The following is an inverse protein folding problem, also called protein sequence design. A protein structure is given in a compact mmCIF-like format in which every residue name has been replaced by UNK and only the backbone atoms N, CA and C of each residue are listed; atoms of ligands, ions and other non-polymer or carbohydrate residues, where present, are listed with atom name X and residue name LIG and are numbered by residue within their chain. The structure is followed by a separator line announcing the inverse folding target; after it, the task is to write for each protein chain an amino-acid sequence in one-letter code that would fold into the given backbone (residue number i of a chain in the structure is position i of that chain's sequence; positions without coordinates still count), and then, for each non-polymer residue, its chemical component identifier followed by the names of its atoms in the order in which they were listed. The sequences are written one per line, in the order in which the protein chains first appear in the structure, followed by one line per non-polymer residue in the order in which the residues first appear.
data_IF_033771872733
#
_entry.id   IF_033771872733
#
_cell.length_a   1.000
_cell.length_b   1.000
_cell.length_c   1.000
_cell.angle_alpha   90.00
_cell.angle_beta   90.00
_cell.angle_gamma   90.00
#
_symmetry.space_group_name_H-M   'P 1'
#
loop_
_entity.id
_entity.type
_entity.pdbx_description
1 polymer ?
#
# COMPACT_ATOMS: atom_id res chain seq x y z
N UNK A 1 25.82 23.80 16.08
CA UNK A 1 24.49 23.96 15.94
C UNK A 1 24.00 22.40 15.89
N UNK A 2 22.92 21.80 16.76
CA UNK A 2 22.50 20.48 16.63
C UNK A 2 21.28 20.91 15.93
N UNK A 3 21.57 20.17 14.24
CA UNK A 3 20.78 19.90 13.07
C UNK A 3 19.27 19.74 13.67
N UNK A 4 18.30 19.94 13.82
CA UNK A 4 17.28 19.80 13.81
C UNK A 4 16.78 18.82 12.89
N UNK A 5 16.26 17.41 13.46
CA UNK A 5 16.05 16.03 13.76
C UNK A 5 14.88 16.08 12.36
N UNK A 6 15.43 15.67 11.15
CA UNK A 6 14.42 15.33 10.19
C UNK A 6 13.27 14.48 10.40
N UNK A 7 12.27 15.46 9.75
CA UNK A 7 10.70 14.33 10.30
C UNK A 7 10.50 13.20 9.27
N UNK A 8 9.87 12.21 9.84
CA UNK A 8 9.91 11.10 9.53
C UNK A 8 8.89 10.61 8.64
N UNK A 9 8.79 9.71 7.68
CA UNK A 9 7.68 9.10 6.40
C UNK A 9 8.63 7.84 6.45
N UNK A 10 7.24 7.39 6.99
CA UNK A 10 7.06 6.20 6.36
C UNK A 10 6.09 5.44 4.87
N UNK A 11 6.41 4.96 4.05
CA UNK A 11 6.26 4.47 2.83
C UNK A 11 6.10 2.76 2.33
N UNK A 12 5.16 2.10 2.77
CA UNK A 12 5.22 1.02 2.58
C UNK A 12 4.45 0.27 1.18
N UNK A 13 4.79 -0.63 0.69
CA UNK A 13 4.14 -1.32 -0.60
C UNK A 13 4.34 -3.15 -0.05
N UNK A 14 3.32 -3.54 -0.53
CA UNK A 14 2.54 -4.80 -0.48
C UNK A 14 3.74 -5.57 -1.59
N UNK A 15 4.00 -6.97 -1.34
CA UNK A 15 5.07 -7.71 -2.31
C UNK A 15 4.62 -8.37 -3.47
N UNK A 16 3.23 -7.41 -3.97
CA UNK A 16 2.51 -8.57 -4.41
C UNK A 16 3.27 -8.28 -6.54
N UNK A 17 4.06 -8.76 -6.57
CA UNK A 17 4.66 -8.91 -8.02
C UNK A 17 5.54 -7.46 -8.28
N UNK A 18 5.45 -7.95 -9.73
CA UNK A 18 6.60 -6.62 -10.08
C UNK A 18 6.27 -5.27 -10.49
N UNK A 19 6.86 -3.74 -9.96
CA UNK A 19 6.41 -3.10 -10.13
C UNK A 19 6.20 -2.35 -11.46
N UNK A 20 4.79 -1.72 -11.46
CA UNK A 20 4.63 -0.87 -13.19
C UNK A 20 5.25 0.39 -13.16
N UNK A 21 5.46 0.21 -14.57
CA UNK A 21 6.29 2.08 -14.31
C UNK A 21 4.87 3.14 -13.70
N UNK A 22 4.10 3.05 -14.22
CA UNK A 22 2.92 3.99 -12.91
C UNK A 22 3.38 3.62 -11.78
N UNK A 23 3.87 2.80 -10.85
CA UNK A 23 3.83 2.81 -9.68
C UNK A 23 5.82 3.55 -9.84
N UNK A 24 6.69 3.31 -10.04
CA UNK A 24 7.92 3.80 -10.52
C UNK A 24 7.75 5.41 -10.37
N UNK A 25 6.66 5.84 -11.85
CA UNK A 25 6.76 7.08 -12.06
C UNK A 25 5.96 8.08 -10.78
N UNK A 26 4.73 7.66 -10.31
CA UNK A 26 3.91 7.71 -8.96
C UNK A 26 4.02 7.65 -7.67
N UNK A 27 4.90 6.67 -7.59
CA UNK A 27 5.70 6.39 -6.28
C UNK A 27 7.52 6.80 -5.96
N UNK A 28 8.00 5.56 -6.32
CA UNK A 28 9.21 5.42 -6.34
C UNK A 28 10.53 6.19 -6.29
N UNK A 29 10.18 6.91 -7.46
CA UNK A 29 10.97 7.99 -8.22
C UNK A 29 10.85 9.65 -7.32
N UNK A 30 10.05 9.50 -6.71
CA UNK A 30 9.28 10.30 -5.63
C UNK A 30 9.89 10.23 -4.61
N UNK A 31 10.16 9.32 -4.22
CA UNK A 31 11.23 8.72 -2.99
C UNK A 31 12.73 8.77 -2.44
N UNK A 32 12.85 8.67 -3.66
CA UNK A 32 14.54 8.98 -3.77
C UNK A 32 15.35 10.91 -3.49
N UNK A 33 13.52 11.42 -3.60
CA UNK A 33 14.03 13.14 -3.49
C UNK A 33 13.41 13.58 -2.41
N UNK A 34 12.81 12.56 -1.47
CA UNK A 34 12.61 12.78 -0.23
C UNK A 34 13.71 12.67 0.78
N UNK A 35 14.38 11.77 0.50
CA UNK A 35 15.87 11.60 1.09
C UNK A 35 17.00 12.80 1.52
N UNK A 36 16.23 13.57 0.88
CA UNK A 36 16.88 15.43 1.60
C UNK A 36 16.79 15.73 2.50
N UNK A 37 15.41 15.72 2.57
CA UNK A 37 14.03 16.66 3.58
C UNK A 37 13.92 15.87 4.86
N UNK A 38 13.67 14.47 4.59
CA UNK A 38 12.94 13.68 5.64
C UNK A 38 14.20 12.47 6.14
N UNK A 39 13.65 11.83 7.35
CA UNK A 39 14.02 10.56 7.21
C UNK A 39 13.08 9.38 7.07
N UNK A 40 13.79 8.52 5.73
CA UNK A 40 12.66 7.96 5.33
C UNK A 40 13.06 6.43 5.74
N UNK A 41 11.82 6.00 6.02
CA UNK A 41 11.23 4.55 6.09
C UNK A 41 10.66 3.74 5.41
N UNK A 42 11.31 2.73 4.29
CA UNK A 42 10.28 2.27 3.08
C UNK A 42 10.39 0.56 3.40
N UNK A 43 9.10 0.12 3.76
CA UNK A 43 8.54 -1.17 4.18
C UNK A 43 8.09 -1.71 2.98
N UNK A 44 8.87 -3.16 3.29
CA UNK A 44 7.95 -4.23 2.76
C UNK A 44 7.54 -4.88 3.40
N UNK A 45 5.40 -4.87 2.85
CA UNK A 45 4.73 -5.25 4.20
C UNK A 45 4.33 -6.53 3.35
N UNK A 46 4.91 -7.82 4.09
CA UNK A 46 4.81 -8.79 3.60
C UNK A 46 3.69 -9.97 4.60
N UNK A 47 3.34 -9.24 5.52
CA UNK A 47 2.51 -9.85 6.38
C UNK A 47 0.85 -9.32 5.96
N UNK A 48 0.88 -7.89 5.29
CA UNK A 48 -0.55 -7.36 4.60
C UNK A 48 -0.75 -8.35 3.48
N UNK A 49 0.10 -9.12 2.87
CA UNK A 49 -0.09 -9.51 2.02
C UNK A 49 -0.65 -11.38 2.11
N UNK A 50 -0.23 -11.97 3.55
CA UNK A 50 -0.79 -12.87 3.47
C UNK A 50 -2.15 -13.04 4.40
N UNK A 51 -3.05 -11.37 4.29
CA UNK A 51 -4.78 -11.61 4.60
C UNK A 51 -5.25 -12.03 3.44
N UNK A 52 -4.98 -12.59 2.19
CA UNK A 52 -5.24 -13.02 1.14
C UNK A 52 -4.64 -14.36 0.88
N UNK A 53 -5.43 -15.55 -0.21
CA UNK A 53 -4.60 -16.92 -0.10
C UNK A 53 -3.31 -16.49 -1.15
N UNK A 54 -2.45 -17.02 -0.60
CA UNK A 54 -0.84 -16.79 -0.90
C UNK A 54 0.23 -18.24 -1.55
N UNK A 55 0.96 -18.29 -1.81
CA UNK A 55 2.32 -19.31 -2.03
C UNK A 55 3.30 -18.64 -1.59
N UNK A 56 3.48 -19.33 -0.25
CA UNK A 56 4.84 -19.11 0.18
C UNK A 56 6.17 -19.01 0.06
N UNK A 57 6.35 -19.95 -1.23
CA UNK A 57 7.34 -19.68 -2.06
C UNK A 57 7.41 -18.37 -3.13
N UNK A 58 6.46 -17.91 -3.53
CA UNK A 58 6.33 -16.44 -4.22
C UNK A 58 6.57 -15.48 -3.49
N UNK A 59 5.55 -15.22 -2.40
CA UNK A 59 5.97 -14.22 -1.24
C UNK A 59 7.08 -14.30 -0.79
N UNK A 60 7.80 -15.45 -0.75
CA UNK A 60 9.33 -14.85 -0.29
C UNK A 60 10.14 -14.53 -1.72
N UNK A 61 9.79 -14.96 -2.63
CA UNK A 61 10.54 -14.07 -3.99
C UNK A 61 9.77 -13.16 -4.14
N UNK A 62 8.82 -12.68 -4.12
CA UNK A 62 8.40 -11.31 -4.40
C UNK A 62 8.79 -10.51 -3.38
N UNK A 63 8.89 -10.70 -2.11
CA UNK A 63 9.58 -9.71 -0.89
C UNK A 63 11.09 -9.44 -1.60
N UNK A 64 11.80 -10.56 -1.38
CA UNK A 64 13.18 -10.19 -2.37
C UNK A 64 13.36 -9.05 -3.32
N UNK A 65 12.71 -9.79 -4.32
CA UNK A 65 12.44 -8.87 -5.82
C UNK A 65 11.82 -7.45 -5.17
N UNK A 66 11.04 -7.29 -4.42
CA UNK A 66 10.65 -5.87 -4.64
C UNK A 66 11.51 -5.01 -3.70
N UNK A 67 11.99 -5.72 -2.54
CA UNK A 67 13.50 -4.57 -2.11
C UNK A 67 14.84 -4.49 -3.12
N UNK A 68 14.71 -5.47 -4.21
CA UNK A 68 15.63 -5.30 -5.14
C UNK A 68 15.15 -4.25 -5.99
N UNK A 69 13.80 -4.34 -6.15
CA UNK A 69 13.26 -3.48 -7.26
C UNK A 69 13.18 -2.21 -6.44
N UNK A 70 13.18 -1.70 -5.71
CA UNK A 70 13.45 -0.08 -4.87
C UNK A 70 14.86 0.27 -5.01
N UNK A 71 15.83 -0.65 -4.58
CA UNK A 71 17.42 -0.33 -4.90
C UNK A 71 17.67 0.36 -6.68
N UNK A 72 16.65 -0.88 -6.98
CA UNK A 72 17.30 -0.40 -8.86
C UNK A 72 16.44 0.52 -9.06
N UNK A 73 15.44 0.85 -8.40
CA UNK A 73 15.07 2.03 -8.81
C UNK A 73 15.31 3.78 -8.14
N UNK A 74 17.01 3.54 -7.77
CA UNK A 74 17.37 4.64 -7.29
C UNK A 74 17.19 4.75 -5.61
N UNK A 75 16.42 3.91 -4.66
CA UNK A 75 16.71 3.88 -3.44
C UNK A 75 18.04 3.64 -2.86
N UNK A 76 18.68 4.41 -2.48
CA UNK A 76 19.58 4.58 -1.82
C UNK A 76 19.75 3.83 -0.37
N UNK A 77 20.41 2.58 -0.31
CA UNK A 77 20.34 1.47 1.03
C UNK A 77 20.79 2.53 2.17
N UNK A 78 22.11 3.15 1.86
CA UNK A 78 22.59 3.59 2.98
C UNK A 78 22.00 5.57 3.03
N UNK A 79 21.54 5.79 2.76
CA UNK A 79 20.70 7.02 3.41
C UNK A 79 18.61 6.70 3.47
N UNK A 80 18.39 5.51 3.17
CA UNK A 80 16.97 4.92 3.80
C UNK A 80 17.00 3.85 4.52
N UNK A 81 16.33 3.90 5.25
CA UNK A 81 15.65 2.53 5.80
C UNK A 81 14.99 1.40 5.16
N UNK A 82 15.40 0.93 4.37
CA UNK A 82 14.29 -0.43 4.10
C UNK A 82 14.27 -1.83 4.59
N UNK A 83 13.37 -2.03 5.25
CA UNK A 83 12.96 -3.54 5.73
C UNK A 83 11.86 -4.17 5.44
N UNK A 84 11.49 -5.25 5.98
CA UNK A 84 10.74 -6.49 5.85
C UNK A 84 9.88 -6.34 6.64
N UNK A 85 8.67 -6.11 6.75
CA UNK A 85 7.98 -6.51 7.96
C UNK A 85 7.42 -7.08 8.85
N UNK A 86 7.98 -8.59 8.51
CA UNK A 86 8.19 -9.61 9.00
C UNK A 86 9.27 -10.07 9.71
N UNK A 87 10.43 -9.43 9.64
CA UNK A 87 11.79 -9.33 10.00
C UNK A 87 11.81 -8.07 11.31
N UNK A 88 10.09 -7.91 11.53
CA UNK A 88 10.61 -6.63 12.88
C UNK A 88 9.46 -6.89 13.62
N UNK A 89 9.39 -7.32 14.61
CA UNK A 89 8.80 -8.30 15.47
C UNK A 89 7.80 -7.23 16.11
N UNK A 90 8.24 -5.75 16.31
CA UNK A 90 7.29 -4.67 16.98
C UNK A 90 6.16 -4.63 16.13
N UNK A 91 6.34 -4.57 14.97
CA UNK A 91 5.07 -4.81 14.18
C UNK A 91 3.58 -5.55 14.41
N UNK A 92 3.89 -6.57 15.01
CA UNK A 92 2.69 -7.80 15.15
C UNK A 92 2.91 -7.60 16.76
N UNK A 93 3.48 -7.01 17.88
CA UNK A 93 3.36 -6.64 19.02
C UNK A 93 2.24 -5.41 19.37
N UNK A 94 3.07 -4.37 18.97
CA UNK A 94 1.86 -3.09 18.45
C UNK A 94 0.71 -3.41 17.96
N UNK A 95 0.77 -4.07 17.29
CA UNK A 95 -0.89 -4.37 16.28
C UNK A 95 -1.58 -5.19 17.26
N UNK A 96 -1.21 -6.31 18.12
CA UNK A 96 -1.83 -6.31 19.33
C UNK A 96 -2.65 -5.97 20.62
N UNK A 97 -1.69 -4.60 20.90
CA UNK A 97 -1.75 -4.07 21.44
C UNK A 97 -3.11 -2.54 21.50
N UNK A 98 -2.59 -2.38 20.42
CA UNK A 98 -3.68 -1.72 19.38
C UNK A 98 -5.09 -2.32 18.97
N UNK A 99 -5.24 -3.34 18.94
CA UNK A 99 -6.23 -4.51 18.77
C UNK A 99 -6.84 -4.21 20.23
N UNK A 100 -6.59 -4.62 21.15
CA UNK A 100 -7.31 -4.23 22.65
C UNK A 100 -7.75 -3.16 22.78
N UNK A 101 -7.47 -2.05 21.84
CA UNK A 101 -8.34 -0.71 22.01
C UNK A 101 -9.00 0.51 20.87
N UNK A 102 -9.09 -1.02 20.15
CA UNK A 102 -9.92 -0.42 18.48
C UNK A 102 -11.16 -1.05 18.66
N UNK A 103 -12.38 -0.34 18.69
CA UNK A 103 -13.35 -0.85 18.73
C UNK A 103 -13.88 -2.13 17.28
N UNK A 104 -14.67 -2.85 17.40
CA UNK A 104 -14.69 -3.53 16.51
C UNK A 104 -15.60 -3.12 15.23
N UNK A 105 -16.69 -2.07 15.89
CA UNK A 105 -17.18 -1.24 14.62
C UNK A 105 -16.77 -0.05 14.28
N UNK A 106 -15.43 0.27 14.34
CA UNK A 106 -14.72 0.99 13.48
C UNK A 106 -13.91 0.47 11.98
N UNK A 107 -13.88 -1.00 12.98
CA UNK A 107 -13.21 -2.03 11.40
C UNK A 107 -14.30 -2.07 10.57
N UNK A 108 -15.38 -2.50 11.18
CA UNK A 108 -16.38 -2.82 10.28
C UNK A 108 -16.93 -1.91 9.61
N UNK A 109 -17.17 -0.75 9.66
CA UNK A 109 -16.93 0.02 9.01
C UNK A 109 -16.20 0.73 7.75
N UNK A 110 -15.08 0.16 7.69
CA UNK A 110 -14.11 0.84 6.78
C UNK A 110 -14.37 -0.09 5.25
N UNK A 111 -14.26 0.98 4.36
CA UNK A 111 -14.59 0.82 3.19
C UNK A 111 -14.00 -0.32 2.33
N UNK A 112 -12.96 -0.61 2.33
CA UNK A 112 -11.76 -1.34 2.22
C UNK A 112 -12.27 -2.69 2.24
N UNK A 113 -12.88 -3.13 3.77
CA UNK A 113 -13.50 -4.04 4.54
C UNK A 113 -14.49 -5.13 3.56
N UNK A 114 -15.52 -3.76 3.24
CA UNK A 114 -16.54 -4.47 3.17
C UNK A 114 -16.79 -5.32 1.15
N UNK A 115 -15.24 -3.81 0.37
CA UNK A 115 -15.43 -4.00 -0.76
C UNK A 115 -14.86 -5.40 -1.15
N UNK A 116 -13.19 -5.70 -0.01
CA UNK A 116 -12.83 -6.71 -0.14
C UNK A 116 -13.66 -7.92 0.33
N UNK A 117 -14.87 -8.12 1.08
CA UNK A 117 -15.56 -9.06 1.76
C UNK A 117 -16.73 -9.37 0.35
N UNK A 118 -17.00 -8.16 0.06
CA UNK A 118 -17.85 -8.02 -1.49
C UNK A 118 -17.81 -8.84 -2.29
N UNK A 119 -16.37 -8.93 -2.82
CA UNK A 119 -15.84 -9.47 -3.95
C UNK A 119 -15.79 -11.16 -3.08
N UNK A 120 -15.62 -11.55 -2.69
CA UNK A 120 -15.72 -13.26 -1.66
C UNK A 120 -17.05 -13.67 -1.60
N UNK A 121 -18.16 -12.70 -2.38
CA UNK A 121 -19.25 -13.05 -1.81
C UNK A 121 -20.08 -13.20 -0.36
N UNK A 122 -19.47 -11.83 0.07
CA UNK A 122 -20.06 -11.77 1.50
C UNK A 122 -21.13 -10.47 1.77
N UNK A 123 -22.06 -10.32 1.95
CA UNK A 123 -22.65 -8.53 1.68
C UNK A 123 -22.74 -8.75 3.90
N UNK A 124 -22.51 -6.94 4.38
CA UNK A 124 -22.87 -6.52 5.53
C UNK A 124 -24.33 -6.34 5.62
N UNK A 125 -24.60 -7.18 6.58
CA UNK A 125 -26.24 -7.10 6.84
C UNK A 125 -26.88 -5.76 6.82
N UNK A 126 -28.23 -4.96 7.34
CA UNK A 126 -28.51 -3.96 7.51
C UNK A 126 -28.44 -3.66 8.74
N UNK A 127 -27.75 -2.25 8.97
CA UNK A 127 -27.17 -2.07 10.08
C UNK A 127 -25.81 -2.21 10.47
N UNK A 128 -25.46 -2.13 11.91
CA UNK A 128 -24.09 -2.32 12.32
C UNK A 128 -23.60 -3.85 12.31
N UNK A 129 -24.47 -4.64 12.12
CA UNK A 129 -24.51 -6.11 12.85
C UNK A 129 -23.55 -6.52 10.98
N UNK A 130 -22.95 -7.63 11.91
CA UNK A 130 -21.95 -8.70 11.03
C UNK A 130 -23.01 -9.73 10.69
N UNK A 131 -23.84 -9.09 9.85
CA UNK A 131 -24.45 -10.58 9.47
C UNK A 131 -23.87 -10.61 7.86
N UNK A 132 -22.79 -11.01 7.82
CA UNK A 132 -22.59 -12.01 6.61
C UNK A 132 -23.69 -12.68 5.89
N UNK A 133 -24.42 -12.37 4.94
CA UNK A 133 -25.04 -13.24 4.16
C UNK A 133 -24.00 -14.05 2.99
N UNK A 134 -24.44 -15.31 3.14
CA UNK A 134 -23.57 -16.18 2.11
C UNK A 134 -24.00 -16.39 0.53
N UNK A 135 -25.01 -15.08 0.53
CA UNK A 135 -25.69 -15.20 -1.08
C UNK A 135 -24.80 -14.98 -2.14
N UNK A 136 -23.81 -15.80 -2.96
CA UNK A 136 -23.48 -16.05 -3.82
C UNK A 136 -21.37 -16.18 -3.59
N UNK A 137 -21.42 -16.67 -2.15
CA UNK A 137 -20.10 -16.66 -1.66
C UNK A 137 -19.18 -17.78 -2.48
N UNK A 138 -17.90 -18.05 -3.15
CA UNK A 138 -17.82 -19.29 -4.22
C UNK A 138 -17.42 -20.22 -3.21
N UNK A 139 -17.34 -21.73 -3.49
CA UNK A 139 -17.03 -22.88 -2.26
C UNK A 139 -16.24 -22.40 -1.90
N UNK A 140 -15.79 -22.74 -0.42
CA UNK A 140 -14.78 -22.38 -0.01
C UNK A 140 -14.22 -21.20 0.31
N UNK A 141 -14.91 -19.85 -0.07
CA UNK A 141 -14.68 -18.62 0.39
C UNK A 141 -14.93 -18.03 1.42
N UNK A 142 -13.64 -17.46 2.78
CA UNK A 142 -14.27 -17.07 3.76
C UNK A 142 -13.65 -15.48 4.04
N UNK A 143 -13.74 -14.92 4.86
CA UNK A 143 -13.42 -13.73 4.86
C UNK A 143 -12.75 -13.59 6.62
N UNK A 144 -11.50 -14.20 6.55
CA UNK A 144 -10.54 -13.98 7.66
C UNK A 144 -10.35 -12.77 9.12
N UNK A 145 -10.17 -13.39 9.71
CA UNK A 145 -10.13 -12.34 11.12
C UNK A 145 -8.50 -11.27 10.16
N UNK A 146 -8.11 -11.47 9.67
CA UNK A 146 -6.69 -10.81 9.56
C UNK A 146 -7.61 -9.50 7.85
N UNK A 147 -8.11 -10.27 7.59
CA UNK A 147 -9.00 -9.26 6.38
C UNK A 147 -9.26 -8.17 7.16
N UNK A 148 -10.59 -8.07 8.25
CA UNK A 148 -10.53 -7.29 9.94
C UNK A 148 -9.77 -6.79 9.83
N UNK A 149 -8.67 -6.96 10.54
CA UNK A 149 -7.68 -6.72 11.82
C UNK A 149 -6.30 -5.71 10.76
N UNK A 150 -6.05 -6.08 9.53
CA UNK A 150 -5.03 -5.13 8.61
C UNK A 150 -5.61 -3.55 8.95
N UNK A 151 -6.34 -2.89 8.92
CA UNK A 151 -6.25 -2.01 9.31
C UNK A 151 -4.76 -1.41 10.68
N UNK A 152 -5.68 -2.43 11.15
CA UNK A 152 -4.50 -1.94 12.93
C UNK A 152 -3.37 -2.43 13.10
N UNK A 153 -2.56 -3.41 11.83
CA UNK A 153 -1.36 -3.74 11.41
C UNK A 153 -0.88 -2.50 10.91
N UNK A 154 -1.29 -1.83 9.56
CA UNK A 154 -1.38 -0.62 9.63
C UNK A 154 -0.98 0.32 10.20
N UNK A 155 -2.13 0.68 11.28
CA UNK A 155 -1.45 1.57 11.91
C UNK A 155 -0.48 1.18 13.14
N UNK A 156 -0.15 0.06 13.26
CA UNK A 156 1.65 -0.54 13.99
C UNK A 156 2.46 -0.41 13.44
N UNK A 157 2.34 -0.08 12.22
CA UNK A 157 3.53 -0.06 10.84
C UNK A 157 3.99 1.48 11.13
N UNK A 158 2.91 1.96 11.03
CA UNK A 158 3.10 3.87 10.86
C UNK A 158 3.46 4.16 12.72
N UNK A 159 2.93 3.86 13.46
CA UNK A 159 3.13 4.56 14.70
C UNK A 159 4.48 3.95 15.38
N UNK A 160 4.57 2.29 14.91
CA UNK A 160 6.02 2.00 15.28
C UNK A 160 7.37 2.99 15.45
N UNK A 161 7.21 3.22 14.20
CA UNK A 161 8.89 4.49 13.79
C UNK A 161 7.83 6.28 14.38
N UNK A 162 6.96 6.76 15.20
CA UNK A 162 6.53 7.64 15.45
C UNK A 162 6.58 8.59 13.97
N UNK A 163 6.06 8.00 12.51
CA UNK A 163 6.51 8.86 11.57
C UNK A 163 5.26 10.31 11.47
N UNK A 164 6.05 10.90 11.14
CA UNK A 164 4.95 12.48 11.28
C UNK A 164 4.27 12.50 9.83
N UNK A 165 4.70 11.96 8.36
CA UNK A 165 3.93 11.73 7.61
C UNK A 165 3.72 10.47 6.83
N UNK A 166 2.80 10.35 6.41
CA UNK A 166 2.70 8.92 5.62
C UNK A 166 1.99 9.61 3.93
N UNK A 167 2.69 9.14 3.11
CA UNK A 167 2.03 9.05 1.67
C UNK A 167 1.10 7.92 1.37
N UNK A 168 0.06 8.37 1.30
CA UNK A 168 -1.69 7.55 0.88
C UNK A 168 -2.32 8.59 0.09
N UNK A 169 -2.62 7.56 -0.65
CA UNK A 169 -3.44 7.34 -2.17
C UNK A 169 -5.04 7.75 -1.51
N UNK A 170 -5.83 8.62 -2.08
CA UNK A 170 -7.50 8.61 -1.51
C UNK A 170 -8.35 7.50 -0.64
N UNK A 171 -7.50 6.16 -1.08
CA UNK A 171 -8.05 4.71 -0.85
C UNK A 171 -7.74 4.46 0.57
N UNK A 172 -6.38 4.96 1.35
CA UNK A 172 -5.93 4.64 1.62
C UNK A 172 -6.23 5.63 3.04
N UNK A 173 -7.39 6.94 3.09
CA UNK A 173 -7.32 7.85 3.98
C UNK A 173 -7.45 7.49 5.17
N UNK A 174 -8.88 6.62 4.89
CA UNK A 174 -9.79 6.35 6.11
C UNK A 174 -9.01 5.51 7.07
N UNK A 175 -7.69 4.72 6.69
CA UNK A 175 -6.77 4.11 7.22
C UNK A 175 -6.16 5.11 7.97
N UNK A 176 -5.54 5.79 7.42
CA UNK A 176 -4.41 6.70 8.03
C UNK A 176 -5.55 7.48 9.28
N UNK A 177 -6.99 7.77 9.02
CA UNK A 177 -7.58 8.47 10.02
C UNK A 177 -7.74 7.68 11.40
N UNK A 178 -8.35 6.09 10.85
CA UNK A 178 -8.39 5.06 12.21
C UNK A 178 -6.70 4.98 12.65
N UNK A 179 -5.82 5.23 12.15
CA UNK A 179 -4.32 4.94 12.76
C UNK A 179 -4.27 6.32 13.61
N UNK A 180 -4.59 7.60 13.01
CA UNK A 180 -4.63 8.75 13.63
C UNK A 180 -5.64 8.66 15.27
N UNK A 181 -6.67 8.19 15.26
CA UNK A 181 -7.84 7.91 16.16
C UNK A 181 -7.33 7.09 17.31
N UNK A 182 -6.73 6.11 16.97
CA UNK A 182 -5.71 4.79 18.10
C UNK A 182 -4.51 5.59 18.37
N UNK A 183 -3.83 6.36 17.56
CA UNK A 183 -3.12 7.19 18.61
C UNK A 183 -3.22 8.25 20.02
N UNK A 184 -4.60 8.56 19.11
CA UNK A 184 -4.97 9.87 20.03
C UNK A 184 -5.38 9.15 21.07
N UNK A 185 -6.27 8.45 21.62
CA UNK A 185 -7.10 6.97 22.41
C UNK A 185 -5.75 6.51 23.24
N UNK A 186 -4.65 6.38 22.23
CA UNK A 186 -3.83 5.66 23.19
C UNK A 186 -3.23 6.66 23.74
N UNK A 187 -2.64 7.90 23.18
CA UNK A 187 -2.14 9.20 24.15
C UNK A 187 -2.90 9.74 25.46
N UNK A 188 -4.21 9.67 24.58
CA UNK A 188 -5.10 10.32 26.03
C UNK A 188 -5.18 9.13 27.21
N UNK A 189 -5.54 7.78 26.78
CA UNK A 189 -5.66 6.75 28.22
C UNK A 189 -4.21 6.86 28.91
N UNK A 190 -3.21 6.63 27.90
CA UNK A 190 -1.89 6.06 28.95
C UNK A 190 -0.91 7.22 29.42
N UNK A 191 -0.03 7.80 28.25
CA UNK A 191 0.55 8.60 27.89
C UNK A 191 1.19 9.21 26.26
N UNK A 192 1.44 10.18 26.39
CA UNK A 192 2.19 10.99 25.10
C UNK A 192 3.50 9.96 24.51
N UNK A 193 2.94 9.12 23.82
CA UNK A 193 3.95 8.04 23.35
C UNK A 193 4.39 8.33 21.80
N UNK A 194 2.72 8.27 21.03
CA UNK A 194 2.70 8.24 19.41
C UNK A 194 2.83 9.67 18.96
N UNK A 195 3.48 10.05 17.76
CA UNK A 195 3.10 11.26 17.14
C UNK A 195 1.79 11.03 16.07
N UNK A 196 1.16 11.85 15.87
CA UNK A 196 -0.19 11.63 15.40
C UNK A 196 0.17 11.91 14.05
N UNK A 197 0.22 11.11 13.34
CA UNK A 197 0.72 11.56 11.75
C UNK A 197 0.19 12.02 10.86
N UNK A 198 0.60 12.64 9.84
CA UNK A 198 -0.20 13.50 8.68
C UNK A 198 -0.26 12.97 7.51
N UNK A 199 -1.37 13.33 6.42
CA UNK A 199 -1.22 12.47 5.29
C UNK A 199 0.07 13.65 4.68
N UNK A 200 0.74 12.80 3.76
CA UNK A 200 1.76 13.36 2.70
C UNK A 200 1.41 13.82 1.54
N UNK A 201 0.84 14.24 0.91
CA UNK A 201 0.62 14.45 -0.41
C UNK A 201 1.81 14.95 -1.50
N UNK A 202 2.39 14.03 -2.06
CA UNK A 202 3.16 13.75 -2.91
C UNK A 202 2.92 14.96 -3.78
N UNK A 203 3.62 15.62 -4.46
CA UNK A 203 3.68 16.89 -5.77
C UNK A 203 3.07 15.63 -6.48
N UNK A 204 2.47 15.91 -7.52
CA UNK A 204 1.95 15.07 -9.00
C UNK A 204 2.77 14.05 -9.35
N UNK A 205 2.19 12.84 -9.08
CA UNK A 205 3.02 11.80 -9.94
C UNK A 205 2.11 11.75 -11.39
N UNK A 206 2.92 11.39 -12.45
CA UNK A 206 2.18 10.77 -13.81
C UNK A 206 1.27 10.28 -13.36
N UNK A 207 0.08 10.49 -13.85
CA UNK A 207 -0.94 9.48 -13.76
C UNK A 207 -1.00 8.42 -15.39
N UNK A 208 -0.22 7.01 -14.80
CA UNK A 208 0.26 6.87 -16.32
C UNK A 208 -0.82 5.90 -16.72
N UNK A 209 -1.60 5.89 -17.40
CA UNK A 209 -2.70 4.90 -17.88
C UNK A 209 -3.01 3.59 -18.74
N UNK A 210 -3.28 2.60 -19.02
CA UNK A 210 -3.33 1.66 -19.26
C UNK A 210 -2.84 1.59 -21.27
N UNK A 211 -2.30 0.77 -21.88
CA UNK A 211 -2.22 1.20 -23.23
C UNK A 211 -2.87 0.44 -23.91
N UNK A 212 -3.86 -0.42 -23.61
CA UNK A 212 -4.88 -1.13 -24.17
C UNK A 212 -6.51 0.00 -23.85
N UNK A 213 -6.07 0.72 -23.36
CA UNK A 213 -7.57 1.58 -22.37
C UNK A 213 -6.52 2.77 -21.83
N UNK A 214 -6.86 3.72 -22.93
CA UNK A 214 -6.25 5.47 -22.33
C UNK A 214 -7.24 5.81 -21.35
N UNK A 215 -8.24 5.43 -21.03
CA UNK A 215 -9.06 6.01 -20.05
C UNK A 215 -8.85 5.32 -18.79
N UNK A 216 -8.57 4.29 -18.73
CA UNK A 216 -7.98 3.67 -17.52
C UNK A 216 -6.70 3.45 -17.09
N UNK A 217 -6.56 3.70 -15.65
CA UNK A 217 -5.36 3.57 -15.12
C UNK A 217 -4.32 2.22 -15.41
N UNK A 218 -3.07 2.36 -15.34
CA UNK A 218 -2.24 1.56 -15.35
C UNK A 218 -2.49 0.29 -13.95
N UNK A 219 -2.68 -1.10 -14.07
CA UNK A 219 -3.28 -1.34 -13.03
C UNK A 219 -2.23 -2.77 -13.33
N UNK A 220 -1.33 -3.72 -12.12
CA UNK A 220 -0.81 -5.00 -11.99
C UNK A 220 -2.05 -5.99 -11.64
N UNK A 221 -3.08 -5.64 -11.97
CA UNK A 221 -3.96 -6.81 -11.46
C UNK A 221 -5.01 -6.77 -12.79
N UNK A 222 -3.91 -6.08 -14.22
CA UNK A 222 -5.28 -5.78 -15.49
C UNK A 222 -4.82 -7.14 -15.73
N UNK A 223 -5.90 -7.85 -16.10
CA UNK A 223 -6.05 -9.76 -17.10
C UNK A 223 -5.56 -9.12 -18.43
N UNK A 224 -5.25 -8.05 -19.13
CA UNK A 224 -4.33 -8.03 -20.08
C UNK A 224 -3.08 -7.84 -19.67
N UNK A 225 -2.08 -8.24 -19.98
CA UNK A 225 -0.53 -8.19 -19.56
C UNK A 225 -0.53 -7.56 -20.50
N UNK A 226 -0.89 -7.04 -22.09
CA UNK A 226 -0.37 -5.78 -22.51
C UNK A 226 -0.60 -4.57 -22.24
N UNK A 227 -1.22 -4.48 -21.52
CA UNK A 227 -1.85 -3.36 -20.94
C UNK A 227 -0.94 -2.58 -19.75
N UNK A 228 0.04 -3.15 -19.53
CA UNK A 228 0.78 -2.98 -18.17
C UNK A 228 2.23 -3.06 -18.96
N UNK A 229 3.33 -2.04 -18.57
CA UNK A 229 4.54 -1.89 -18.50
C UNK A 229 5.05 -2.00 -16.91
N UNK A 230 5.55 -3.60 -17.00
CA UNK A 230 6.44 -3.53 -15.51
C UNK A 230 8.42 -3.44 -15.86
N UNK A 231 8.37 -3.07 -14.93
CA UNK A 231 10.14 -2.58 -14.78
C UNK A 231 10.72 -3.42 -15.35
N UNK A 232 10.54 -4.70 -14.82
CA UNK A 232 11.43 -5.98 -14.97
C UNK A 232 11.21 -6.46 -16.25
N UNK A 233 10.44 -6.05 -17.23
CA UNK A 233 10.34 -6.75 -18.49
C UNK A 233 11.52 -5.91 -19.50
N UNK A 234 11.49 -7.51 -20.49
CA UNK A 234 12.83 -7.16 -20.98
C UNK A 234 12.71 -6.00 -22.03
N UNK A 235 13.61 -5.41 -23.02
CA UNK A 235 13.34 -4.57 -23.40
C UNK A 235 12.36 -4.35 -24.98
N UNK A 236 12.99 -5.92 -25.31
CA UNK A 236 11.64 -6.85 -26.38
C UNK A 236 10.32 -6.94 -26.26
N UNK A 237 10.41 -7.10 -25.06
CA UNK A 237 8.93 -6.98 -24.61
C UNK A 237 8.09 -5.57 -24.51
N UNK A 238 8.92 -5.08 -23.78
CA UNK A 238 8.53 -3.49 -23.63
C UNK A 238 8.22 -2.96 -25.19
N UNK A 239 9.12 -2.89 -26.10
CA UNK A 239 9.28 -2.42 -27.27
C UNK A 239 7.78 -2.85 -28.30
N UNK A 240 7.23 -4.43 -27.50
CA UNK A 240 6.33 -4.97 -28.59
C UNK A 240 5.01 -4.37 -27.76
N UNK A 241 5.00 -4.08 -26.66
CA UNK A 241 3.83 -3.20 -26.08
C UNK A 241 3.48 -1.96 -26.31
N UNK A 242 4.93 -1.48 -26.15
CA UNK A 242 4.54 0.30 -26.45
C UNK A 242 3.71 -0.15 -28.01
N UNK A 243 4.62 -0.49 -28.82
CA UNK A 243 3.96 -0.14 -30.83
C UNK A 243 2.53 -0.84 -30.78
N UNK A 244 2.48 -2.06 -29.52
CA UNK A 244 1.08 -2.42 -29.74
C UNK A 244 -0.18 -1.43 -28.91
N UNK A 245 0.40 -0.53 -28.66
CA UNK A 245 -0.49 0.38 -27.49
C UNK A 245 -1.60 0.95 -28.24
N UNK A 246 -3.01 1.51 -27.65
CA UNK A 246 -4.15 1.74 -28.53
C UNK A 246 -3.59 3.59 -28.77
N UNK A 247 -3.42 3.87 -30.13
CA UNK A 247 -3.06 5.47 -30.09
C UNK A 247 -4.30 6.20 -30.91
N UNK A 248 -4.43 7.39 -30.73
CA UNK A 248 -5.16 8.44 -31.29
C UNK A 248 -5.29 8.30 -32.94
N UNK A 249 -6.20 8.92 -33.44
CA UNK A 249 -6.10 8.88 -34.86
C UNK A 249 -5.51 10.12 -35.13
N UNK A 250 -5.25 11.26 -34.27
CA UNK A 250 -4.42 12.26 -35.20
C UNK A 250 -3.04 12.51 -35.40
N UNK A 251 -2.78 12.78 -36.45
CA UNK A 251 -1.24 12.89 -36.61
C UNK A 251 -0.28 13.87 -35.85
N UNK A 252 -0.67 14.80 -35.43
CA UNK A 252 -0.25 15.81 -34.54
C UNK A 252 -0.18 15.28 -32.41
N UNK A 253 0.83 15.43 -32.43
CA UNK A 253 1.18 15.17 -30.64
C UNK A 253 1.08 16.78 -29.97
N UNK A 254 -0.61 16.61 -29.91
CA UNK A 254 -0.89 18.09 -28.73
C UNK A 254 -1.08 17.64 -27.27
N UNK A 255 0.47 18.36 -26.74
CA UNK A 255 0.44 18.59 -25.39
C UNK A 255 -1.35 19.04 -24.35
N UNK A 256 -1.36 18.03 -23.46
CA UNK A 256 -2.89 18.70 -23.03
C UNK A 256 -3.01 19.21 -21.82
#
# INVERSE_FOLDING_TARGET
LMSEAKPVILTCAQPTGQLTIGNYLGAVKNWATMLDDYECYFGVVDMHAITVKYSPAELRKNTLSCVAQYIACGLDPERSKIFVQSHVIGHTELAWLLSCITPIGDLQRMTQFKEKAAKLGFKAGEGNELKFTHEGARAGASVNSGLLMYPVLMAADILLYNADAVPVGNDQRQHLELCRDLAQRFNHTYSDTFTIPKPFIPKQGARVMALQDPERKMSKSDENQSSTLYILDEPSVLKKKIMSAVTDSNSEIVAS
#
